data_IF_884250063412
#
_entry.id   IF_884250063412
#
_cell.length_a   1.000
_cell.length_b   1.000
_cell.length_c   1.000
_cell.angle_alpha   90.00
_cell.angle_beta   90.00
_cell.angle_gamma   90.00
#
_symmetry.space_group_name_H-M   'P 1'
#
loop_
_entity.id
_entity.type
_entity.pdbx_description
1 polymer ?
#
# COMPACT_ATOMS: atom_id res chain seq x y z
N UNK A 1 7.66 25.40 -28.86
CA UNK A 1 7.72 24.27 -27.10
C UNK A 1 7.56 23.09 -27.75
N UNK A 2 8.66 22.27 -27.07
CA UNK A 2 8.74 20.87 -27.29
C UNK A 2 7.55 20.29 -26.20
N UNK A 3 6.15 19.33 -26.76
CA UNK A 3 5.54 18.60 -26.23
C UNK A 3 6.38 18.08 -25.24
N UNK A 4 6.64 18.12 -24.30
CA UNK A 4 6.71 17.37 -23.05
C UNK A 4 6.23 16.14 -23.00
N UNK A 5 6.50 15.15 -23.62
CA UNK A 5 5.68 13.68 -23.57
C UNK A 5 5.63 13.37 -22.03
N UNK A 6 4.62 13.79 -20.65
CA UNK A 6 4.54 13.78 -19.57
C UNK A 6 4.14 12.11 -19.70
N UNK A 7 5.17 11.36 -18.49
CA UNK A 7 4.81 9.89 -18.72
C UNK A 7 3.10 9.62 -17.84
N UNK A 8 2.89 8.55 -18.13
CA UNK A 8 1.84 8.15 -17.55
C UNK A 8 1.76 8.72 -15.64
N UNK A 9 1.05 8.94 -15.03
CA UNK A 9 0.77 8.57 -13.28
C UNK A 9 0.55 7.27 -13.71
N UNK A 10 1.07 7.10 -12.13
CA UNK A 10 0.36 5.28 -12.05
C UNK A 10 0.14 5.80 -10.59
N UNK A 11 -0.33 4.43 -9.85
CA UNK A 11 -0.80 4.21 -8.11
C UNK A 11 0.17 3.33 -7.92
N UNK A 12 1.25 3.54 -7.38
CA UNK A 12 2.45 2.26 -6.73
C UNK A 12 2.41 1.58 -6.09
N UNK A 13 1.75 2.54 -4.81
CA UNK A 13 1.05 1.51 -3.18
C UNK A 13 -0.55 1.82 -2.97
N UNK A 14 -0.94 1.02 -2.47
CA UNK A 14 -2.34 1.23 -2.33
C UNK A 14 -2.70 0.44 -0.82
N UNK A 15 -3.28 1.11 0.10
CA UNK A 15 -3.34 0.56 1.61
C UNK A 15 -5.24 0.93 1.32
N UNK A 16 -5.79 -0.19 1.52
CA UNK A 16 -7.63 0.28 2.56
C UNK A 16 -7.40 0.14 3.66
N UNK A 17 -8.30 0.62 4.42
CA UNK A 17 -9.02 0.27 5.48
C UNK A 17 -9.97 0.17 5.46
N UNK A 18 -10.83 -0.82 6.35
CA UNK A 18 -12.19 -1.58 6.52
C UNK A 18 -12.76 -1.61 8.29
N UNK A 19 -13.58 -1.75 8.02
CA UNK A 19 -13.62 -1.65 9.76
C UNK A 19 -14.87 -3.04 9.64
N UNK A 20 -14.42 -4.11 10.02
CA UNK A 20 -15.12 -5.14 10.64
C UNK A 20 -15.75 -5.67 11.92
N UNK A 21 -16.84 -6.46 12.21
CA UNK A 21 -17.01 -6.63 13.22
C UNK A 21 -16.39 -7.71 14.05
N UNK A 22 -16.26 -7.85 15.34
CA UNK A 22 -15.40 -8.63 15.89
C UNK A 22 -15.74 -10.28 16.01
N UNK A 23 -16.74 -11.13 15.15
CA UNK A 23 -17.36 -11.69 14.67
C UNK A 23 -16.57 -12.83 13.92
N UNK A 24 -16.51 -11.49 12.80
CA UNK A 24 -15.84 -11.77 11.48
C UNK A 24 -13.91 -12.30 11.82
N UNK A 25 -13.47 -11.62 12.84
CA UNK A 25 -12.32 -11.37 13.02
C UNK A 25 -11.79 -12.78 14.00
N UNK A 26 -12.90 -13.01 15.07
CA UNK A 26 -12.66 -13.91 15.48
C UNK A 26 -12.51 -15.32 14.30
N UNK A 27 -13.44 -15.44 13.89
CA UNK A 27 -12.86 -16.38 12.70
C UNK A 27 -12.01 -16.46 12.06
N UNK A 28 -11.01 -15.43 11.83
CA UNK A 28 -10.01 -14.97 11.31
C UNK A 28 -8.61 -16.09 12.20
N UNK A 29 -8.40 -15.45 13.39
CA UNK A 29 -7.92 -15.32 14.88
C UNK A 29 -8.48 -17.16 15.24
N UNK A 30 -9.10 -17.75 14.50
CA UNK A 30 -9.05 -19.27 14.78
C UNK A 30 -8.12 -20.05 13.67
N UNK A 31 -8.10 -19.53 12.71
CA UNK A 31 -7.59 -20.20 11.24
C UNK A 31 -6.08 -20.15 11.73
N UNK A 32 -5.92 -21.38 11.74
CA UNK A 32 -4.24 -21.49 11.92
C UNK A 32 -3.07 -21.58 11.20
N UNK A 33 -3.45 -22.10 9.72
CA UNK A 33 -2.48 -21.78 8.37
C UNK A 33 -3.24 -21.13 7.48
N UNK A 34 -4.36 -21.88 6.98
CA UNK A 34 -5.09 -21.45 6.02
C UNK A 34 -6.34 -21.50 5.71
N UNK A 35 -6.99 -20.45 5.36
CA UNK A 35 -8.54 -20.13 5.29
C UNK A 35 -8.69 -19.88 3.63
N UNK A 36 -9.61 -20.37 3.34
CA UNK A 36 -10.48 -19.95 1.61
C UNK A 36 -11.49 -19.73 1.53
N UNK A 37 -12.17 -18.77 0.98
CA UNK A 37 -12.95 -18.06 0.70
C UNK A 37 -13.18 -18.41 -0.87
N UNK A 38 -14.39 -18.57 -1.02
CA UNK A 38 -14.49 -18.41 -2.90
C UNK A 38 -13.54 -19.25 -3.62
N UNK A 39 -12.58 -18.10 -4.41
CA UNK A 39 -11.54 -18.35 -5.54
C UNK A 39 -10.54 -18.00 -4.37
N UNK A 40 -10.71 -17.54 -2.98
CA UNK A 40 -9.18 -16.59 -2.44
C UNK A 40 -8.57 -17.76 -1.39
N UNK A 41 -7.34 -17.68 -1.23
CA UNK A 41 -6.77 -18.85 -0.40
C UNK A 41 -5.79 -17.65 1.10
N UNK A 42 -6.58 -17.65 2.23
CA UNK A 42 -5.68 -16.38 3.33
C UNK A 42 -4.86 -17.32 3.82
N UNK A 43 -3.60 -17.05 3.22
CA UNK A 43 -2.31 -17.72 4.13
C UNK A 43 -1.89 -17.02 5.24
N UNK A 44 -1.98 -17.61 6.78
CA UNK A 44 -1.84 -16.77 7.69
C UNK A 44 -0.10 -16.48 8.10
N UNK A 45 0.51 -15.45 8.32
CA UNK A 45 1.89 -15.16 8.27
C UNK A 45 2.13 -15.16 9.74
N UNK A 46 3.86 -14.98 10.13
CA UNK A 46 3.74 -14.43 11.57
C UNK A 46 3.77 -12.68 11.48
N UNK A 47 2.82 -12.68 12.28
CA UNK A 47 2.26 -11.15 12.42
C UNK A 47 3.62 -10.68 13.31
N UNK A 48 3.91 -8.97 13.17
CA UNK A 48 4.79 -8.35 13.79
C UNK A 48 4.01 -7.64 14.99
N UNK A 49 4.39 -7.10 15.94
CA UNK A 49 3.66 -6.10 16.69
C UNK A 49 2.16 -6.43 16.87
N UNK A 50 1.64 -7.95 17.63
CA UNK A 50 0.39 -7.43 17.82
C UNK A 50 -0.05 -7.53 16.47
N UNK A 51 -0.07 -7.74 15.39
CA UNK A 51 -1.28 -7.99 14.55
C UNK A 51 -1.10 -8.96 13.97
N UNK A 52 -2.43 -9.73 13.32
CA UNK A 52 -2.27 -10.72 12.68
C UNK A 52 -2.52 -10.66 11.25
N UNK A 53 -1.96 -11.07 10.28
CA UNK A 53 -1.77 -11.19 9.60
C UNK A 53 -1.44 -12.18 8.40
N UNK A 54 -2.80 -11.96 7.64
CA UNK A 54 -2.80 -13.31 6.19
C UNK A 54 -1.98 -12.45 4.71
N UNK A 55 -1.22 -13.25 3.83
CA UNK A 55 -1.20 -13.36 2.62
C UNK A 55 -2.55 -13.51 1.88
N UNK A 56 -2.97 -12.79 0.79
CA UNK A 56 -4.03 -13.05 0.02
C UNK A 56 -3.38 -14.23 -1.16
N UNK A 57 -4.06 -14.78 -1.69
CA UNK A 57 -3.74 -15.42 -3.23
C UNK A 57 -5.34 -15.72 -3.81
N UNK A 58 -4.92 -15.23 -5.26
CA UNK A 58 -5.87 -15.19 -6.14
C UNK A 58 -5.18 -16.66 -7.34
N UNK A 59 -5.93 -17.89 -7.37
CA UNK A 59 -4.99 -18.64 -8.49
C UNK A 59 -3.86 -18.68 -8.14
N UNK A 60 -3.40 -19.12 -6.82
CA UNK A 60 -1.91 -18.93 -7.14
C UNK A 60 -1.08 -18.09 -7.13
N UNK A 61 -1.51 -16.84 -6.90
CA UNK A 61 -0.54 -15.65 -7.42
C UNK A 61 -0.82 -15.11 -5.98
N UNK A 62 -0.10 -14.27 -5.23
CA UNK A 62 -0.39 -13.21 -3.89
C UNK A 62 -0.74 -12.10 -4.68
N UNK A 63 -2.38 -11.36 -4.33
CA UNK A 63 -2.80 -10.60 -4.71
C UNK A 63 -2.97 -9.16 -4.23
N UNK A 64 -2.57 -9.72 -2.60
CA UNK A 64 -2.92 -8.47 -1.04
C UNK A 64 -2.12 -9.24 0.02
N UNK A 65 -2.57 -8.27 1.20
CA UNK A 65 -1.80 -8.73 2.25
C UNK A 65 -2.81 -8.02 3.07
N UNK A 66 -3.67 -8.91 3.80
CA UNK A 66 -4.67 -8.18 4.97
C UNK A 66 -4.13 -8.48 6.48
N UNK A 67 -4.20 -7.21 7.23
CA UNK A 67 -3.82 -7.16 8.43
C UNK A 67 -4.76 -6.18 9.76
N UNK A 68 -4.88 -6.96 10.54
CA UNK A 68 -5.67 -6.48 11.51
C UNK A 68 -5.03 -6.26 13.29
N UNK A 69 -5.08 -5.60 14.52
CA UNK A 69 -4.73 -5.79 15.34
C UNK A 69 -5.48 -7.19 16.14
N UNK A 70 -4.78 -7.99 16.52
CA UNK A 70 -5.04 -9.08 17.61
C UNK A 70 -5.83 -9.15 18.98
N UNK A 71 -5.33 -7.54 18.92
CA UNK A 71 -6.54 -7.47 20.69
C UNK A 71 -7.07 -5.98 20.51
N UNK A 72 -8.73 -6.36 19.92
CA UNK A 72 -9.07 -5.06 19.57
C UNK A 72 -9.23 -3.95 20.59
N UNK A 73 -8.95 -2.55 20.20
CA UNK A 73 -9.74 -1.33 20.88
C UNK A 73 -11.25 -1.59 21.62
N UNK A 74 -11.61 -0.63 22.84
CA UNK A 74 -12.76 -1.07 23.30
C UNK A 74 -13.70 -0.97 22.16
N UNK A 75 -14.58 -1.78 21.66
CA UNK A 75 -16.32 -1.38 20.72
C UNK A 75 -16.18 -2.52 19.92
N UNK A 76 -17.00 -2.89 19.07
CA UNK A 76 -17.41 -4.34 18.90
C UNK A 76 -16.97 -4.10 17.39
N UNK A 77 -16.54 -2.72 17.04
CA UNK A 77 -15.49 -2.66 15.61
C UNK A 77 -14.28 -2.53 15.37
N UNK A 78 -13.47 -3.47 14.08
CA UNK A 78 -12.19 -3.77 14.35
C UNK A 78 -11.90 -3.07 12.99
N UNK A 79 -10.49 -1.86 12.90
CA UNK A 79 -10.12 -1.76 11.78
C UNK A 79 -9.48 -2.65 11.35
N UNK A 80 -9.32 -3.55 9.78
CA UNK A 80 -8.68 -4.20 8.96
C UNK A 80 -8.23 -3.18 8.29
N UNK A 81 -6.58 -3.49 7.66
CA UNK A 81 -5.69 -3.02 6.72
C UNK A 81 -5.87 -4.34 5.45
N UNK A 82 -5.84 -3.71 3.90
CA UNK A 82 -5.77 -4.49 2.87
C UNK A 82 -4.74 -3.83 1.75
N UNK A 83 -3.40 -4.30 2.21
CA UNK A 83 -2.23 -3.66 1.30
C UNK A 83 -2.47 -4.42 -0.07
N UNK A 84 -2.85 -3.74 -1.32
CA UNK A 84 -2.63 -4.13 -2.27
C UNK A 84 -1.25 -4.63 -2.90
N UNK A 85 -1.14 -5.91 -3.44
CA UNK A 85 0.02 -5.70 -4.11
C UNK A 85 0.54 -5.24 -5.56
N UNK A 86 1.29 -4.22 -6.04
CA UNK A 86 1.82 -3.87 -7.11
C UNK A 86 1.33 -3.92 -8.18
N UNK A 87 1.79 -5.67 -8.62
CA UNK A 87 0.95 -6.13 -9.89
C UNK A 87 -0.61 -6.13 -10.25
N UNK A 88 -0.96 -5.84 -9.22
CA UNK A 88 -2.51 -6.23 -9.03
C UNK A 88 -3.22 -4.75 -9.61
N UNK A 89 -2.06 -3.61 -8.66
CA UNK A 89 -2.54 -2.23 -9.62
C UNK A 89 -2.62 -1.71 -10.53
N UNK A 90 -1.77 -2.94 -11.46
CA UNK A 90 -1.19 -2.40 -13.15
C UNK A 90 -2.05 -3.19 -14.06
N UNK A 91 -3.14 -4.34 -13.14
CA UNK A 91 -4.07 -4.91 -14.00
C UNK A 91 -5.57 -4.76 -13.08
N UNK A 92 -6.11 -4.14 -14.45
CA UNK A 92 -7.62 -3.80 -13.56
C UNK A 92 -8.85 -5.32 -13.10
N UNK A 93 -8.36 -5.87 -14.12
CA UNK A 93 -9.04 -7.05 -13.63
C UNK A 93 -8.74 -7.76 -12.49
N UNK A 94 -7.75 -7.94 -12.34
CA UNK A 94 -7.17 -8.54 -11.01
C UNK A 94 -7.26 -7.42 -10.04
N UNK A 95 -7.22 -6.18 -9.63
CA UNK A 95 -7.86 -5.16 -9.35
C UNK A 95 -9.31 -5.57 -8.44
N UNK A 96 -9.98 -5.87 -9.76
CA UNK A 96 -11.72 -5.51 -9.23
C UNK A 96 -11.93 -7.15 -8.72
N UNK A 97 -11.20 -7.76 -9.26
CA UNK A 97 -11.22 -9.48 -8.33
C UNK A 97 -11.09 -8.93 -7.02
N UNK A 98 -9.81 -8.61 -6.84
CA UNK A 98 -9.08 -8.14 -5.28
C UNK A 98 -10.10 -7.73 -4.38
N UNK A 99 -10.76 -6.47 -5.12
CA UNK A 99 -11.54 -5.28 -3.68
C UNK A 99 -13.23 -6.50 -4.08
N UNK A 100 -13.09 -7.36 -4.32
CA UNK A 100 -14.33 -8.21 -3.72
C UNK A 100 -13.98 -9.44 -2.79
N UNK A 101 -13.06 -9.11 -2.44
CA UNK A 101 -12.11 -10.26 -1.09
C UNK A 101 -13.47 -9.49 0.09
N UNK A 102 -13.38 -8.31 0.45
CA UNK A 102 -13.77 -7.28 1.67
C UNK A 102 -15.06 -7.68 1.52
N UNK A 103 -15.86 -7.75 0.43
CA UNK A 103 -17.41 -8.05 0.66
C UNK A 103 -17.68 -9.71 0.92
N UNK A 104 -17.19 -10.54 0.37
CA UNK A 104 -17.28 -11.95 1.11
C UNK A 104 -16.57 -12.24 2.62
N UNK A 105 -15.78 -11.44 3.00
CA UNK A 105 -15.28 -11.40 4.35
C UNK A 105 -16.22 -10.06 5.23
N UNK A 106 -17.61 -9.33 4.45
CA UNK A 106 -18.66 -8.81 5.24
C UNK A 106 -17.71 -8.05 6.15
N UNK A 107 -17.21 -7.25 5.48
CA UNK A 107 -15.98 -5.84 5.74
C UNK A 107 -16.23 -5.08 5.42
N UNK A 108 -16.76 -3.32 5.84
CA UNK A 108 -17.13 -2.55 5.35
C UNK A 108 -15.86 -1.62 4.71
N UNK A 109 -15.92 -0.72 3.81
CA UNK A 109 -14.83 0.36 3.55
C UNK A 109 -15.33 1.62 4.30
N UNK A 110 -13.94 1.44 5.48
CA UNK A 110 -14.01 2.78 5.83
C UNK A 110 -12.92 4.03 4.99
N UNK A 111 -11.62 4.06 4.75
CA UNK A 111 -11.03 4.89 4.24
C UNK A 111 -9.82 3.84 3.41
N UNK A 112 -9.18 4.99 3.00
CA UNK A 112 -7.40 4.98 1.89
C UNK A 112 -6.98 5.53 3.40
N UNK A 113 -6.10 4.67 3.39
CA UNK A 113 -5.19 5.05 4.31
C UNK A 113 -3.64 5.29 3.91
N UNK A 114 -2.94 4.71 2.71
CA UNK A 114 -1.90 4.74 2.10
C UNK A 114 -2.36 5.06 0.46
N UNK A 115 -2.02 5.74 0.04
CA UNK A 115 -1.37 5.93 -1.53
C UNK A 115 -0.20 7.10 -1.75
N UNK A 116 0.56 5.70 -3.18
CA UNK A 116 1.35 6.41 -3.33
C UNK A 116 1.56 6.44 -5.11
N UNK A 117 1.84 7.32 -5.53
CA UNK A 117 1.79 7.60 -6.93
C UNK A 117 3.22 7.83 -7.58
N UNK A 118 2.95 6.84 -8.25
CA UNK A 118 4.65 7.16 -9.59
C UNK A 118 4.07 7.80 -10.68
N UNK A 119 5.20 7.94 -11.33
CA UNK A 119 5.39 8.82 -12.53
C UNK A 119 6.28 8.89 -13.17
N UNK A 120 6.96 7.81 -14.27
CA UNK A 120 7.69 8.16 -15.32
C UNK A 120 8.09 8.56 -16.05
N UNK A 121 9.06 9.84 -16.86
CA UNK A 121 9.65 10.99 -17.23
C UNK A 121 10.55 10.07 -18.10
N UNK A 122 10.28 10.46 -19.09
CA UNK A 122 11.33 10.26 -20.86
C UNK A 122 12.52 10.81 -20.90
N UNK A 123 12.93 11.20 -20.09
CA UNK A 123 13.87 12.66 -19.80
C UNK A 123 14.36 12.35 -18.10
N UNK A 124 15.89 12.37 -18.04
CA UNK A 124 16.98 12.15 -16.93
C UNK A 124 16.61 13.13 -15.93
N UNK A 125 15.23 13.24 -14.84
CA UNK A 125 14.85 13.76 -14.21
C UNK A 125 15.73 14.01 -13.15
N UNK A 126 17.00 13.07 -12.66
CA UNK A 126 17.77 13.03 -11.78
C UNK A 126 18.66 14.61 -11.80
N UNK A 127 19.20 14.72 -12.93
CA UNK A 127 19.99 16.00 -13.39
C UNK A 127 19.52 17.19 -13.38
N UNK A 128 17.91 17.38 -13.64
CA UNK A 128 17.43 18.56 -13.77
C UNK A 128 16.76 18.86 -11.76
N UNK A 129 16.49 17.44 -11.49
CA UNK A 129 16.67 18.41 -9.81
C UNK A 129 17.74 18.42 -8.89
N UNK A 130 19.07 17.58 -9.68
CA UNK A 130 20.29 17.93 -9.05
C UNK A 130 20.27 19.70 -9.35
N UNK A 131 20.22 19.97 -10.58
CA UNK A 131 20.37 21.45 -11.21
C UNK A 131 19.19 22.62 -9.96
N UNK A 132 17.97 21.98 -9.83
CA UNK A 132 17.21 22.89 -9.34
C UNK A 132 17.94 22.65 -7.85
N UNK A 133 18.39 21.91 -7.48
CA UNK A 133 18.67 21.84 -5.73
C UNK A 133 20.26 22.73 -5.49
N UNK A 134 20.87 22.80 -6.61
CA UNK A 134 22.08 23.99 -6.24
C UNK A 134 21.73 25.36 -6.66
N UNK A 135 20.35 25.33 -6.70
CA UNK A 135 20.10 27.18 -6.98
C UNK A 135 19.99 27.41 -5.24
N UNK A 136 20.66 28.27 -5.20
CA UNK A 136 20.83 29.23 -3.83
C UNK A 136 19.73 29.63 -3.55
N UNK A 137 18.39 29.70 -4.14
CA UNK A 137 16.88 30.67 -3.93
C UNK A 137 16.03 29.21 -3.52
N UNK A 138 16.54 28.08 -3.47
CA UNK A 138 15.47 27.13 -3.16
C UNK A 138 16.12 26.65 -1.95
N UNK A 139 15.10 25.89 -0.71
CA UNK A 139 15.52 25.39 0.08
C UNK A 139 14.90 24.14 0.19
N UNK A 140 16.03 23.38 0.38
CA UNK A 140 15.24 21.51 0.81
C UNK A 140 14.73 21.16 1.91
N UNK A 141 13.68 20.80 2.31
CA UNK A 141 13.17 20.06 3.42
C UNK A 141 12.46 19.17 3.47
N UNK A 142 13.20 18.06 4.34
CA UNK A 142 12.77 16.74 4.69
C UNK A 142 12.55 16.38 6.05
N UNK A 143 11.14 15.81 5.83
CA UNK A 143 10.34 15.76 7.24
C UNK A 143 10.47 17.12 8.22
N UNK A 144 10.31 17.54 8.01
CA UNK A 144 9.93 19.44 8.36
C UNK A 144 11.14 19.84 8.57
N UNK A 145 12.47 18.98 8.26
CA UNK A 145 13.56 19.84 8.92
C UNK A 145 14.18 20.74 7.49
N UNK A 146 15.26 21.10 7.79
CA UNK A 146 16.29 21.85 6.92
C UNK A 146 17.20 21.19 6.83
N UNK A 147 17.94 20.81 5.22
CA UNK A 147 18.51 20.01 5.60
C UNK A 147 19.94 20.89 4.66
N UNK A 148 21.08 20.84 5.27
CA UNK A 148 22.10 21.36 5.21
C UNK A 148 22.87 20.84 3.94
N UNK A 149 23.01 19.37 3.23
CA UNK A 149 23.70 19.03 2.72
C UNK A 149 22.70 18.12 1.82
N UNK A 150 22.83 18.70 0.54
CA UNK A 150 21.78 18.78 -0.52
C UNK A 150 22.05 17.37 -1.38
N UNK A 151 23.27 16.88 -1.52
CA UNK A 151 23.69 15.96 -2.16
C UNK A 151 23.01 14.99 -1.81
N UNK A 152 23.12 14.54 -0.49
CA UNK A 152 22.33 13.41 0.23
C UNK A 152 20.93 13.19 0.06
N UNK A 153 20.20 14.51 0.08
CA UNK A 153 18.54 14.11 -0.58
C UNK A 153 18.51 13.78 -1.96
N UNK A 154 19.11 14.03 -2.37
CA UNK A 154 19.48 13.58 -3.99
C UNK A 154 19.27 11.72 -4.63
N UNK A 155 20.30 11.70 -3.02
CA UNK A 155 20.64 9.90 -3.60
C UNK A 155 18.95 9.18 -2.40
N UNK A 156 18.90 9.86 -1.36
CA UNK A 156 17.59 9.98 -0.43
C UNK A 156 16.37 9.39 -1.19
N UNK A 157 16.00 10.49 -2.63
CA UNK A 157 15.03 10.27 -3.45
C UNK A 157 15.14 9.78 -4.63
N UNK A 158 16.42 8.84 -5.11
CA UNK A 158 16.42 8.16 -5.74
C UNK A 158 16.84 6.67 -5.31
N UNK A 159 16.76 6.63 -4.28
CA UNK A 159 16.69 4.71 -3.67
C UNK A 159 15.77 3.86 -3.32
N UNK A 160 14.74 4.72 -3.61
CA UNK A 160 13.00 4.10 -3.74
C UNK A 160 13.16 2.52 -4.66
#
# INVERSE_FOLDING_TARGET
MQNERLGKTIIDALTLCYLAEGKVLDHLREVKHQYSIDTFTLHRTSGKHHKEHFDIYLHKKKVATIYFDRFGSSGDEFYVWLRIENHVLYNHQLLIQTLMLPELLDIDFNNITYIELARDFTYNITQKIRSLMRNPKLKTIINGKQKKDRDEVVDGIIRT
#
